data_IF_517142550719
#
_entry.id   IF_517142550719
#
_cell.length_a   1.000
_cell.length_b   1.000
_cell.length_c   1.000
_cell.angle_alpha   90.00
_cell.angle_beta   90.00
_cell.angle_gamma   90.00
#
_symmetry.space_group_name_H-M   'P 1'
#
loop_
_entity.id
_entity.type
_entity.pdbx_description
1 polymer ?
#
# COMPACT_ATOMS: atom_id res chain seq x y z
N UNK A 1 13.79 11.56 -11.46
CA UNK A 1 13.12 11.93 -12.91
C UNK A 1 12.65 13.06 -12.24
N UNK A 2 12.63 14.36 -13.07
CA UNK A 2 12.30 15.75 -12.56
C UNK A 2 10.86 16.04 -12.82
N UNK A 3 10.24 15.49 -14.04
CA UNK A 3 8.89 15.15 -14.44
C UNK A 3 7.85 15.05 -13.52
N UNK A 4 8.62 13.51 -13.13
CA UNK A 4 7.52 12.82 -11.96
C UNK A 4 7.32 13.38 -10.54
N UNK A 5 8.47 14.26 -10.52
CA UNK A 5 8.61 14.65 -8.76
C UNK A 5 7.31 16.55 -9.24
N UNK A 6 7.34 16.75 -10.74
CA UNK A 6 6.75 18.49 -10.79
C UNK A 6 5.04 17.59 -10.84
N UNK A 7 4.91 16.14 -11.30
CA UNK A 7 3.74 15.73 -11.59
C UNK A 7 2.76 15.69 -10.61
N UNK A 8 3.19 15.23 -10.03
CA UNK A 8 2.77 13.98 -8.69
C UNK A 8 2.22 14.69 -7.52
N UNK A 9 1.92 16.23 -7.39
CA UNK A 9 1.60 16.72 -7.01
C UNK A 9 1.84 17.06 -5.21
N UNK A 10 3.06 16.33 -4.41
CA UNK A 10 3.35 15.87 -3.26
C UNK A 10 4.27 17.20 -2.77
N UNK A 11 4.57 17.31 -1.62
CA UNK A 11 5.59 17.97 -1.19
C UNK A 11 7.02 17.47 -0.71
N UNK A 12 6.92 16.12 -0.90
CA UNK A 12 8.28 15.29 -1.14
C UNK A 12 8.61 14.19 -2.30
N UNK A 13 9.33 14.25 -2.94
CA UNK A 13 9.16 12.77 -3.81
C UNK A 13 11.04 12.42 -3.32
N UNK A 14 10.99 11.39 -2.82
CA UNK A 14 11.98 10.49 -2.57
C UNK A 14 12.25 8.98 -3.50
N UNK A 15 12.96 8.71 -4.29
CA UNK A 15 13.38 7.74 -4.60
C UNK A 15 14.61 6.74 -4.17
N UNK A 16 13.90 5.74 -4.21
CA UNK A 16 14.97 4.83 -2.87
C UNK A 16 15.75 3.81 -4.09
N UNK A 17 15.64 4.04 -5.46
CA UNK A 17 16.87 3.47 -6.36
C UNK A 17 16.81 1.96 -6.36
N UNK A 18 15.66 0.96 -5.49
CA UNK A 18 15.79 -0.16 -5.66
C UNK A 18 15.18 -0.57 -6.96
N UNK A 19 15.99 -1.63 -7.65
CA UNK A 19 16.03 -2.15 -8.71
C UNK A 19 14.60 -3.61 -8.14
N UNK A 20 14.09 -4.29 -9.53
CA UNK A 20 13.24 -4.98 -9.60
C UNK A 20 13.44 -6.47 -9.12
N UNK A 21 15.30 -6.37 -8.79
CA UNK A 21 15.19 -7.12 -8.35
C UNK A 21 15.98 -7.66 -7.16
N UNK A 22 16.02 -6.18 -6.57
CA UNK A 22 16.21 -5.78 -4.69
C UNK A 22 15.37 -5.83 -4.29
N UNK A 23 13.82 -5.18 -4.83
CA UNK A 23 12.59 -5.85 -4.17
C UNK A 23 12.02 -7.44 -4.19
N UNK A 24 13.29 -8.29 -4.66
CA UNK A 24 12.33 -9.45 -4.58
C UNK A 24 12.60 -9.78 -3.08
N UNK A 25 12.29 -11.12 -2.98
CA UNK A 25 12.34 -11.88 -1.41
C UNK A 25 11.96 -11.40 -0.31
N UNK A 26 12.53 -11.17 0.87
CA UNK A 26 12.03 -10.17 2.05
C UNK A 26 12.54 -8.42 2.06
N UNK A 27 12.85 -8.00 1.23
CA UNK A 27 12.82 -6.44 0.91
C UNK A 27 13.53 -5.97 2.19
N UNK A 28 14.31 -6.66 2.69
CA UNK A 28 14.74 -5.97 4.21
C UNK A 28 15.61 -4.40 3.61
N UNK A 29 16.32 -4.08 2.79
CA UNK A 29 16.48 -3.21 2.32
C UNK A 29 15.54 -1.99 2.60
N UNK A 30 14.99 -2.50 1.42
CA UNK A 30 13.48 -1.33 1.61
C UNK A 30 12.50 -1.11 3.08
N UNK A 31 12.89 -1.87 3.56
CA UNK A 31 11.85 -2.12 5.02
C UNK A 31 12.77 -1.20 5.93
N UNK A 32 14.48 -1.21 6.03
CA UNK A 32 15.10 -0.52 6.46
C UNK A 32 15.27 0.88 6.34
N UNK A 33 15.46 1.35 4.74
CA UNK A 33 15.13 2.87 4.36
C UNK A 33 14.15 3.17 4.81
N UNK A 34 13.12 2.83 4.50
CA UNK A 34 11.46 3.37 4.38
C UNK A 34 11.53 3.61 6.38
N UNK A 35 12.10 2.72 7.25
CA UNK A 35 11.54 3.11 8.51
C UNK A 35 13.08 4.05 9.27
N UNK A 36 13.84 4.33 8.39
CA UNK A 36 14.66 5.27 8.22
C UNK A 36 13.65 6.86 7.80
N UNK A 37 13.26 6.69 6.58
CA UNK A 37 12.46 7.82 6.37
C UNK A 37 11.17 8.15 7.33
N UNK A 38 10.80 7.14 7.77
CA UNK A 38 9.74 7.23 9.03
C UNK A 38 9.71 7.73 10.50
N UNK A 39 11.30 7.89 10.13
CA UNK A 39 11.80 8.10 11.51
C UNK A 39 11.76 10.00 11.59
N UNK A 40 12.37 10.17 10.40
CA UNK A 40 12.45 11.91 10.66
C UNK A 40 11.60 13.05 10.73
N UNK A 41 10.56 12.41 10.67
CA UNK A 41 9.32 12.99 11.10
C UNK A 41 7.92 12.52 11.59
N UNK A 42 6.80 12.93 12.31
CA UNK A 42 5.78 12.51 12.51
C UNK A 42 4.56 12.13 11.46
N UNK A 43 4.97 11.07 11.04
CA UNK A 43 3.51 10.87 9.77
C UNK A 43 2.33 9.96 10.64
N UNK A 44 1.47 10.40 10.43
CA UNK A 44 0.00 10.25 10.88
C UNK A 44 -0.51 8.66 10.06
N UNK A 45 -0.07 8.80 8.73
CA UNK A 45 -0.45 7.27 8.39
C UNK A 45 0.30 6.90 7.07
N UNK A 46 0.41 5.60 6.70
CA UNK A 46 1.06 5.22 5.23
C UNK A 46 -0.16 5.02 4.28
N UNK A 47 -0.24 5.58 2.80
CA UNK A 47 -1.10 4.90 1.73
C UNK A 47 0.38 4.44 0.85
N UNK A 48 -0.04 2.85 0.52
CA UNK A 48 1.00 1.80 0.10
C UNK A 48 0.49 1.28 -1.01
N UNK A 49 0.47 1.51 -2.25
CA UNK A 49 -0.04 1.21 -3.99
C UNK A 49 0.38 -0.40 -3.68
N UNK A 50 -0.75 -1.02 -4.60
CA UNK A 50 -0.10 -2.30 -4.55
C UNK A 50 0.17 -3.59 -3.03
N UNK A 51 0.24 -4.58 -3.09
CA UNK A 51 0.72 -5.96 -2.17
C UNK A 51 2.32 -5.46 -1.62
N UNK A 52 3.00 -5.78 -2.62
CA UNK A 52 4.13 -5.29 -2.59
C UNK A 52 4.73 -3.88 -1.39
N UNK A 53 4.92 -2.59 -1.78
CA UNK A 53 4.60 -1.51 -0.90
C UNK A 53 3.84 -1.70 0.22
N UNK A 54 2.41 -2.50 0.49
CA UNK A 54 2.06 -2.80 1.40
C UNK A 54 2.80 -3.48 2.18
N UNK A 55 3.05 -4.57 2.26
CA UNK A 55 4.38 -5.41 3.20
C UNK A 55 5.37 -4.34 3.40
N UNK A 56 5.82 -3.99 2.82
CA UNK A 56 7.44 -3.00 3.41
C UNK A 56 6.99 -1.95 4.35
N UNK A 57 5.54 -1.46 4.18
CA UNK A 57 4.79 -0.40 4.90
C UNK A 57 4.28 -0.97 6.36
N UNK A 58 3.89 -1.93 6.10
CA UNK A 58 3.59 -3.07 7.68
C UNK A 58 4.79 -2.96 8.41
N UNK A 59 5.85 -3.61 7.88
CA UNK A 59 7.33 -3.93 8.57
C UNK A 59 7.93 -2.65 8.96
N UNK A 60 8.06 -1.64 8.58
CA UNK A 60 9.13 -0.64 8.47
C UNK A 60 8.20 -0.09 9.31
N UNK A 61 7.25 0.09 9.51
CA UNK A 61 6.35 1.22 10.55
C UNK A 61 5.43 0.70 11.41
N UNK A 62 5.03 1.38 12.46
CA UNK A 62 4.33 1.18 13.59
C UNK A 62 2.76 2.25 13.23
N UNK A 63 2.54 2.73 11.98
CA UNK A 63 1.75 3.69 11.68
C UNK A 63 0.52 2.86 10.72
N UNK A 64 -0.67 3.45 10.51
CA UNK A 64 -1.95 3.29 10.32
C UNK A 64 -1.40 3.21 8.79
N UNK A 65 -1.91 1.72 7.86
CA UNK A 65 -1.21 1.71 6.49
C UNK A 65 -3.24 1.53 6.01
N UNK A 66 -2.99 2.38 4.79
CA UNK A 66 -3.84 2.25 3.46
C UNK A 66 -3.41 1.62 2.20
N UNK A 67 -3.67 0.29 2.31
CA UNK A 67 -3.49 -0.67 1.10
C UNK A 67 -4.14 -0.14 0.10
N UNK A 68 -3.55 0.63 -1.01
CA UNK A 68 -4.45 0.74 -2.85
C UNK A 68 -4.46 -0.73 -3.60
N UNK A 69 -5.57 -0.89 -3.70
CA UNK A 69 -5.47 -2.33 -5.06
C UNK A 69 -5.81 -2.15 -6.11
N UNK A 70 -4.83 -2.39 -7.43
CA UNK A 70 -5.90 -1.80 -8.51
C UNK A 70 -5.73 -2.87 -9.23
N UNK A 71 -5.69 -4.66 -8.90
CA UNK A 71 -5.81 -5.85 -9.82
C UNK A 71 -6.40 -6.73 -8.90
N UNK A 72 -7.20 -7.83 -9.43
CA UNK A 72 -7.09 -8.93 -8.50
C UNK A 72 -6.64 -9.53 -8.08
N UNK A 73 -7.11 -10.43 -7.18
CA UNK A 73 -6.07 -11.90 -7.03
C UNK A 73 -5.36 -11.65 -5.98
N UNK A 74 -4.62 -10.28 -5.56
CA UNK A 74 -4.10 -9.69 -4.41
C UNK A 74 -4.37 -10.98 -3.47
N UNK A 75 -5.48 -10.93 -2.89
CA UNK A 75 -5.32 -11.65 -1.30
C UNK A 75 -5.42 -12.94 -1.50
N UNK A 76 -5.07 -13.69 -3.11
CA UNK A 76 -5.86 -14.99 -3.31
C UNK A 76 -4.56 -16.42 -2.86
N UNK A 77 -3.32 -15.85 -2.89
CA UNK A 77 -2.63 -16.22 -1.93
C UNK A 77 -2.52 -16.21 -0.51
N UNK A 78 -2.72 -17.72 0.07
CA UNK A 78 -2.39 -17.78 1.52
C UNK A 78 -1.47 -17.20 2.57
N UNK A 79 -0.31 -16.82 1.94
CA UNK A 79 0.56 -16.27 2.78
C UNK A 79 -0.09 -14.57 2.72
N UNK A 80 -0.35 -13.98 1.57
CA UNK A 80 -0.54 -12.74 1.84
C UNK A 80 -1.93 -12.54 2.68
N UNK A 81 -3.27 -13.33 2.83
CA UNK A 81 -4.26 -13.58 3.84
C UNK A 81 -3.86 -13.57 5.42
N UNK A 82 -3.02 -14.04 5.50
CA UNK A 82 -2.44 -14.02 6.30
C UNK A 82 -1.88 -13.35 7.26
N UNK A 83 -0.65 -12.21 6.39
CA UNK A 83 0.04 -11.35 6.35
C UNK A 83 -1.11 -10.08 6.67
N UNK A 84 -2.11 -10.17 5.91
CA UNK A 84 -3.74 -9.39 6.10
C UNK A 84 -3.73 -9.09 7.79
N UNK A 85 -4.18 -10.16 7.94
CA UNK A 85 -4.79 -10.74 9.00
C UNK A 85 -3.89 -10.13 10.44
N UNK A 86 -2.67 -10.61 10.37
CA UNK A 86 -1.56 -10.25 11.51
C UNK A 86 -1.95 -8.95 11.69
N UNK A 87 -1.75 -8.13 10.33
CA UNK A 87 -1.84 -6.28 10.75
C UNK A 87 -3.49 -5.75 10.66
N UNK A 88 -4.38 -6.64 10.97
CA UNK A 88 -5.83 -6.58 10.44
C UNK A 88 -6.30 -5.21 11.71
N UNK A 89 -5.21 -4.56 12.67
CA UNK A 89 -6.05 -3.55 13.46
C UNK A 89 -5.55 -2.39 12.85
N UNK A 90 -4.28 -2.39 12.01
CA UNK A 90 -3.58 -1.08 11.71
C UNK A 90 -3.94 -0.81 9.93
N UNK A 91 -4.31 -2.23 9.23
CA UNK A 91 -4.50 -2.13 8.02
C UNK A 91 -5.89 -2.05 7.52
N UNK A 92 -5.83 -1.21 6.55
CA UNK A 92 -6.87 -0.84 5.91
C UNK A 92 -6.67 -0.62 4.33
N UNK A 93 -7.90 -1.26 3.63
CA UNK A 93 -7.85 -1.55 2.09
C UNK A 93 -8.69 -0.70 1.42
N UNK A 94 -8.04 0.26 0.17
CA UNK A 94 -9.11 0.00 -0.75
C UNK A 94 -8.63 -0.17 -2.28
N UNK A 95 -9.74 -0.57 -3.31
CA UNK A 95 -10.08 -1.39 -4.03
C UNK A 95 -10.29 0.02 -5.11
N UNK A 96 -9.48 0.27 -6.03
CA UNK A 96 -10.12 0.89 -6.98
C UNK A 96 -11.25 0.84 -7.80
N UNK A 97 -12.06 -0.35 -7.90
CA UNK A 97 -13.59 0.02 -8.55
C UNK A 97 -14.20 -1.45 -7.13
N UNK A 98 -15.42 -1.58 -7.51
CA UNK A 98 -16.10 -2.58 -6.44
C UNK A 98 -15.79 -3.52 -6.83
N UNK A 99 -15.30 -4.37 -7.68
CA UNK A 99 -15.12 -5.73 -8.00
C UNK A 99 -13.57 -5.77 -7.77
N UNK A 100 -12.95 -5.00 -7.70
CA UNK A 100 -11.63 -5.67 -6.84
C UNK A 100 -11.81 -5.45 -5.82
N UNK A 101 -12.77 -4.17 -5.01
CA UNK A 101 -13.09 -4.50 -3.13
C UNK A 101 -13.85 -5.93 -3.37
N UNK A 102 -14.21 -6.14 -3.94
CA UNK A 102 -15.49 -7.34 -3.81
C UNK A 102 -14.16 -8.63 -4.07
N UNK A 103 -13.53 -8.52 -4.76
CA UNK A 103 -12.16 -9.23 -4.76
C UNK A 103 -11.47 -9.77 -3.31
N UNK A 104 -11.27 -8.66 -2.98
CA UNK A 104 -10.43 -8.71 -1.44
C UNK A 104 -11.44 -8.91 -0.67
N UNK A 105 -12.58 -8.65 -0.38
CA UNK A 105 -13.60 -8.97 0.70
C UNK A 105 -13.84 -10.81 0.50
N UNK A 106 -13.90 -11.21 -0.65
CA UNK A 106 -14.27 -12.84 -0.72
C UNK A 106 -12.86 -13.00 -0.58
N UNK A 107 -11.43 -12.73 -0.73
CA UNK A 107 -10.59 -13.24 -0.39
C UNK A 107 -9.95 -13.46 1.40
N UNK A 108 -10.57 -12.34 2.08
CA UNK A 108 -10.79 -11.80 3.20
C UNK A 108 -12.35 -11.84 4.55
N UNK A 109 -12.80 -12.98 4.16
CA UNK A 109 -14.37 -13.08 4.32
C UNK A 109 -14.53 -12.41 5.86
N UNK A 110 -13.64 -12.53 7.00
CA UNK A 110 -13.65 -12.02 8.78
C UNK A 110 -13.21 -10.59 8.57
N UNK A 111 -12.96 -9.92 7.59
CA UNK A 111 -13.17 -8.75 7.90
C UNK A 111 -14.31 -7.36 7.86
N UNK A 112 -14.22 -6.84 8.69
CA UNK A 112 -15.30 -5.68 8.76
C UNK A 112 -15.50 -4.87 7.45
N UNK A 113 -16.47 -4.79 6.92
CA UNK A 113 -16.69 -4.18 5.50
C UNK A 113 -15.98 -2.90 5.03
N UNK A 114 -15.99 -1.66 6.47
CA UNK A 114 -15.68 -0.85 6.81
C UNK A 114 -14.13 -0.53 6.46
N UNK A 115 -13.46 -1.94 6.42
CA UNK A 115 -12.02 -1.94 6.52
C UNK A 115 -11.53 -2.42 5.23
N UNK A 116 -12.48 -2.68 3.80
CA UNK A 116 -12.22 -2.55 2.59
C UNK A 116 -13.44 -2.28 1.96
N UNK A 117 -12.67 -0.74 0.81
CA UNK A 117 -13.49 0.34 0.66
C UNK A 117 -13.31 0.37 -0.83
N UNK A 118 -14.50 1.01 -1.47
CA UNK A 118 -13.79 1.86 -3.13
C UNK A 118 -13.68 2.82 -2.89
N UNK A 119 -12.41 3.14 -3.83
CA UNK A 119 -12.10 4.53 -3.98
C UNK A 119 -11.44 4.67 -5.65
N UNK A 120 -12.97 5.18 -6.55
CA UNK A 120 -12.53 5.36 -7.78
C UNK A 120 -11.56 6.18 -7.96
N UNK A 121 -10.62 6.16 -9.29
CA UNK A 121 -9.73 6.56 -9.64
C UNK A 121 -10.42 8.50 -10.08
N UNK A 122 -10.19 9.68 -9.59
CA UNK A 122 -10.35 10.95 -9.93
C UNK A 122 -9.97 11.65 -11.20
N UNK A 123 -10.61 12.03 -12.08
CA UNK A 123 -10.25 12.60 -13.09
C UNK A 123 -10.33 14.41 -12.63
N UNK A 124 -9.18 14.96 -13.27
CA UNK A 124 -9.15 16.45 -13.47
C UNK A 124 -10.00 16.89 -14.83
N UNK A 125 -11.18 17.94 -14.40
CA UNK A 125 -12.27 18.41 -15.58
C UNK A 125 -11.59 19.83 -16.32
N UNK A 126 -10.83 20.05 -15.10
CA UNK A 126 -10.01 21.35 -16.22
C UNK A 126 -8.69 21.43 -16.85
N UNK A 127 -8.37 20.11 -16.57
CA UNK A 127 -6.77 19.70 -17.16
C UNK A 127 -6.66 19.68 -18.80
#
# INVERSE_FOLDING_TARGET
DPDVVADCGSDEVLFMEYSSSAIRGLKLGAIRDLRKIAATRSFSFCIAHRFKPVYIALLATKLPVIGVHHAFGDYHRRSRKLFANLFRKRLSLLGVSDAVRDDMRSSLPKWPSERIQTLYNRIDVEQ
#
